data_IF_867382675279
#
_entry.id   IF_867382675279
#
_cell.length_a   1.000
_cell.length_b   1.000
_cell.length_c   1.000
_cell.angle_alpha   90.00
_cell.angle_beta   90.00
_cell.angle_gamma   90.00
#
_symmetry.space_group_name_H-M   'P 1'
#
loop_
_entity.id
_entity.type
_entity.pdbx_description
1 polymer ?
#
# COMPACT_ATOMS: atom_id res chain seq x y z
N UNK A 1 14.67 -2.66 0.53
CA UNK A 1 13.92 -3.92 0.86
C UNK A 1 15.09 -4.93 0.65
N UNK A 2 15.35 -5.83 2.12
CA UNK A 2 16.08 -7.29 1.92
C UNK A 2 14.82 -8.25 0.87
N UNK A 3 15.73 -9.23 1.13
CA UNK A 3 14.97 -10.30 0.00
C UNK A 3 13.76 -10.83 1.02
N UNK A 4 13.96 -10.93 2.22
CA UNK A 4 12.57 -11.07 2.90
C UNK A 4 11.22 -10.46 2.45
N UNK A 5 11.75 -9.17 2.97
CA UNK A 5 10.58 -7.88 2.61
C UNK A 5 9.57 -8.30 0.94
N UNK A 6 11.35 -8.61 0.26
CA UNK A 6 10.86 -8.79 -1.43
C UNK A 6 9.89 -9.64 -1.08
N UNK A 7 9.66 -11.03 -0.70
CA UNK A 7 9.34 -12.41 -0.56
C UNK A 7 7.68 -12.06 0.18
N UNK A 8 7.89 -11.14 1.06
CA UNK A 8 6.48 -10.80 1.72
C UNK A 8 5.34 -10.63 0.58
N UNK A 9 6.35 -9.16 -0.33
CA UNK A 9 5.30 -8.41 -0.93
C UNK A 9 4.43 -9.07 -2.21
N UNK A 10 5.56 -10.02 -2.44
CA UNK A 10 5.11 -10.43 -3.80
C UNK A 10 3.75 -11.97 -3.10
N UNK A 11 4.32 -12.40 -1.79
CA UNK A 11 3.32 -13.11 -0.82
C UNK A 11 2.06 -12.35 -0.71
N UNK A 12 2.18 -10.73 -0.56
CA UNK A 12 0.61 -9.97 -0.35
C UNK A 12 -0.08 -9.96 -1.63
N UNK A 13 0.68 -9.44 -2.78
CA UNK A 13 0.66 -9.18 -4.38
C UNK A 13 -0.60 -10.90 -4.48
N UNK A 14 0.18 -11.84 -4.40
CA UNK A 14 -0.80 -13.41 -4.87
C UNK A 14 -1.82 -13.21 -3.84
N UNK A 15 -1.52 -13.20 -2.23
CA UNK A 15 -3.27 -13.48 -1.23
C UNK A 15 -4.20 -12.49 -1.81
N UNK A 16 -3.62 -11.35 -1.94
CA UNK A 16 -5.22 -10.26 -2.27
C UNK A 16 -4.80 -9.96 -3.63
N UNK A 17 -4.72 -11.13 -4.88
CA UNK A 17 -5.01 -11.11 -6.22
C UNK A 17 -4.57 -8.68 -6.83
N UNK A 18 -3.22 -8.61 -6.05
CA UNK A 18 -3.08 -7.09 -6.69
C UNK A 18 -1.54 -7.20 -7.62
N UNK A 19 -2.11 -8.04 -8.67
CA UNK A 19 -0.73 -7.77 -9.49
C UNK A 19 0.09 -6.34 -9.90
N UNK A 20 -1.10 -5.32 -9.52
CA UNK A 20 -0.77 -4.01 -9.66
C UNK A 20 -0.12 -3.40 -9.27
N UNK A 21 0.62 -3.75 -7.44
CA UNK A 21 1.09 -3.27 -6.18
C UNK A 21 2.27 -3.26 -6.81
N UNK A 22 3.18 -2.01 -6.16
CA UNK A 22 4.01 -1.64 -6.38
C UNK A 22 4.50 -0.65 -5.54
N UNK A 23 5.76 -0.97 -5.06
CA UNK A 23 6.58 0.01 -4.02
C UNK A 23 6.55 1.38 -4.70
N UNK A 24 6.09 2.74 -3.79
CA UNK A 24 6.12 3.96 -4.50
C UNK A 24 4.56 4.36 -5.14
N UNK A 25 4.05 3.68 -5.07
CA UNK A 25 2.71 4.21 -5.51
C UNK A 25 2.16 4.59 -4.29
N UNK A 26 0.74 5.43 -4.54
CA UNK A 26 0.10 6.20 -3.71
C UNK A 26 -1.18 5.32 -3.31
N UNK A 27 -1.44 5.54 -2.10
CA UNK A 27 -2.85 4.80 -1.50
C UNK A 27 -3.36 6.03 -0.57
N UNK A 28 -4.91 6.32 -0.68
CA UNK A 28 -5.62 6.36 0.38
C UNK A 28 -5.95 5.82 1.31
N UNK A 29 -5.81 5.60 2.64
CA UNK A 29 -5.43 4.61 4.12
C UNK A 29 -6.39 5.06 4.81
N UNK A 30 -7.71 4.95 5.04
CA UNK A 30 -8.45 5.21 6.09
C UNK A 30 -8.87 7.07 6.22
N UNK A 31 -8.48 7.84 5.23
CA UNK A 31 -8.72 8.91 4.78
C UNK A 31 -7.32 9.61 4.43
N UNK A 32 -6.22 8.78 4.80
CA UNK A 32 -4.53 9.77 4.83
C UNK A 32 -4.09 9.08 3.49
N UNK A 33 -3.60 10.40 2.88
CA UNK A 33 -2.46 9.92 1.89
C UNK A 33 -1.19 9.44 2.21
N UNK A 34 -0.97 8.29 1.71
CA UNK A 34 0.68 7.37 2.38
C UNK A 34 0.91 7.29 0.21
N UNK A 35 2.36 6.90 0.37
CA UNK A 35 3.18 6.09 -0.43
C UNK A 35 3.53 4.76 -0.27
N UNK A 36 3.13 4.12 -0.44
CA UNK A 36 3.86 3.05 -0.29
C UNK A 36 5.36 2.41 -0.56
N UNK A 37 5.99 1.87 0.61
CA UNK A 37 7.39 1.97 0.88
C UNK A 37 7.87 0.59 1.62
N UNK A 38 6.87 -0.45 1.98
CA UNK A 38 7.51 -1.79 2.14
C UNK A 38 6.19 -2.47 2.60
N UNK A 39 6.73 -3.38 3.08
CA UNK A 39 5.73 -4.56 4.29
C UNK A 39 6.04 -4.12 6.05
N UNK A 40 4.80 -4.49 6.32
CA UNK A 40 4.76 -4.47 7.77
C UNK A 40 4.21 -5.81 8.47
N UNK A 41 4.04 -6.08 9.65
CA UNK A 41 2.97 -7.37 10.14
C UNK A 41 1.80 -7.05 9.84
N UNK A 42 1.51 -5.84 9.97
CA UNK A 42 0.21 -5.12 9.24
C UNK A 42 -0.34 -5.49 7.76
N UNK A 43 0.54 -6.11 6.69
CA UNK A 43 0.50 -6.23 5.02
C UNK A 43 2.07 -5.44 4.86
N UNK A 44 1.00 -3.96 4.30
CA UNK A 44 1.67 -3.00 4.08
C UNK A 44 2.18 -2.16 4.60
N UNK A 45 3.31 -0.92 4.33
CA UNK A 45 4.16 0.23 5.20
C UNK A 45 4.19 0.90 4.14
N UNK A 46 3.10 2.40 4.83
CA UNK A 46 3.35 3.56 4.44
C UNK A 46 3.88 4.50 4.78
N UNK A 47 4.42 5.72 4.32
CA UNK A 47 4.71 7.04 4.40
C UNK A 47 3.81 8.23 4.55
N UNK A 48 3.22 8.58 5.13
CA UNK A 48 2.30 9.89 4.86
C UNK A 48 2.72 10.81 4.20
N UNK A 49 2.38 11.20 2.96
CA UNK A 49 2.77 12.19 1.75
C UNK A 49 2.64 13.36 2.54
N UNK A 50 2.44 14.07 3.85
CA UNK A 50 2.38 15.56 4.41
C UNK A 50 3.20 15.34 5.52
N UNK A 51 3.09 14.11 5.78
CA UNK A 51 4.60 13.32 7.35
C UNK A 51 5.13 13.08 7.48
N UNK A 52 6.58 13.43 8.17
CA UNK A 52 7.42 12.57 8.30
C UNK A 52 7.46 11.39 9.13
N UNK A 53 5.83 10.91 9.03
CA UNK A 53 5.76 9.21 9.72
C UNK A 53 5.26 8.31 9.02
N UNK A 54 5.45 7.01 9.72
CA UNK A 54 4.56 5.99 8.53
C UNK A 54 4.02 5.18 9.27
N UNK A 55 3.03 4.33 8.61
CA UNK A 55 1.57 4.06 9.11
C UNK A 55 1.69 2.46 8.35
N UNK A 56 1.17 1.39 9.05
CA UNK A 56 1.07 0.01 8.95
C UNK A 56 -0.40 0.05 8.62
N UNK A 57 -0.84 -0.75 7.06
CA UNK A 57 -1.81 -0.83 7.44
C UNK A 57 -2.07 -2.37 6.21
N UNK A 58 -3.44 -2.45 6.50
CA UNK A 58 -3.71 -3.63 5.77
C UNK A 58 -3.79 -3.66 4.26
N UNK A 59 -4.09 -4.35 3.52
CA UNK A 59 -3.93 -3.89 1.89
C UNK A 59 -5.30 -4.12 1.13
N UNK A 60 -6.18 -4.25 1.69
CA UNK A 60 -7.71 -4.08 1.63
C UNK A 60 -8.55 -3.49 2.19
N UNK A 61 -8.57 -2.82 3.37
CA UNK A 61 -9.08 -2.32 4.32
C UNK A 61 -9.39 -0.79 4.02
N UNK A 62 -10.38 -0.56 3.98
CA UNK A 62 -10.47 1.21 4.11
C UNK A 62 -9.19 2.04 2.95
N UNK A 63 -8.95 1.40 1.96
CA UNK A 63 -7.81 1.64 1.07
C UNK A 63 -8.11 1.48 -0.15
N UNK A 64 -7.61 2.77 -0.82
CA UNK A 64 -7.73 3.14 -2.86
C UNK A 64 -6.62 3.04 -3.04
N UNK A 65 -6.32 2.70 -4.29
CA UNK A 65 -4.47 2.72 -5.04
C UNK A 65 -4.79 3.56 -5.95
N UNK A 66 -3.58 4.34 -5.75
CA UNK A 66 -3.45 5.16 -7.48
C UNK A 66 -2.02 5.17 -7.89
N UNK A 67 -1.55 4.93 -9.08
CA UNK A 67 -0.08 5.67 -9.41
C UNK A 67 0.59 6.83 -8.79
N UNK A 68 1.98 6.96 -9.28
CA UNK A 68 2.60 7.99 -8.41
C UNK A 68 2.28 9.05 -8.95
N UNK A 69 1.70 9.40 -10.09
CA UNK A 69 0.57 10.46 -10.32
C UNK A 69 -0.58 10.96 -10.35
N UNK A 70 -1.35 10.41 -8.69
CA UNK A 70 -2.27 9.99 -8.41
C UNK A 70 -3.81 9.53 -9.27
N UNK A 71 -3.28 8.92 -10.18
CA UNK A 71 -4.56 8.23 -11.25
C UNK A 71 -5.00 7.39 -10.66
N UNK A 72 -6.26 7.08 -10.45
CA UNK A 72 -6.82 5.73 -9.76
C UNK A 72 -6.24 4.01 -10.22
N UNK A 73 -6.22 3.43 -9.78
CA UNK A 73 -6.17 1.81 -9.98
C UNK A 73 -7.45 1.36 -9.46
N UNK A 74 -7.43 0.84 -7.58
CA UNK A 74 -8.54 0.23 -7.19
C UNK A 74 -8.90 0.83 -5.93
N UNK A 75 -10.09 0.69 -5.99
CA UNK A 75 -10.36 0.73 -4.74
C UNK A 75 -10.97 -0.53 -3.78
N UNK A 76 -10.86 -0.83 -2.81
CA UNK A 76 -11.26 -1.87 -1.60
C UNK A 76 -11.84 -0.64 -0.72
N UNK A 77 -12.45 0.25 -0.47
CA UNK A 77 -13.25 1.16 0.49
C UNK A 77 -14.85 0.65 0.27
N UNK A 78 -15.30 -0.34 1.89
CA UNK A 78 -16.80 0.28 1.62
C UNK A 78 -17.69 1.25 0.96
N UNK A 79 -18.54 0.83 0.51
CA UNK A 79 -19.85 2.13 0.35
C UNK A 79 -20.64 2.56 1.20
#
# INVERSE_FOLDING_TARGET
MNEADKYAFEQIKQQYSMPFLQIGMNAIVNKNAVKVIGVSSGGLKGKLVNYNKIVHFHPTWETAYYNEKWEFIKDYRTK
#
